data_IF_422188828612
#
_entry.id   IF_422188828612
#
_cell.length_a   1.000
_cell.length_b   1.000
_cell.length_c   1.000
_cell.angle_alpha   90.00
_cell.angle_beta   90.00
_cell.angle_gamma   90.00
#
_symmetry.space_group_name_H-M   'P 1'
#
loop_
_entity.id
_entity.type
_entity.pdbx_description
1 polymer ?
#
# COMPACT_ATOMS: atom_id res chain seq x y z
N UNK A 1 -16.24 -6.22 16.54
CA UNK A 1 -15.09 -5.04 16.47
C UNK A 1 -14.16 -5.69 15.47
N UNK A 2 -13.92 -7.21 15.05
CA UNK A 2 -12.78 -7.62 13.90
C UNK A 2 -13.65 -7.21 12.85
N UNK A 3 -15.12 -7.21 12.35
CA UNK A 3 -15.84 -6.92 11.00
C UNK A 3 -15.69 -5.61 10.84
N UNK A 4 -16.06 -4.53 12.06
CA UNK A 4 -15.61 -3.11 11.34
C UNK A 4 -14.04 -3.09 11.09
N UNK A 5 -13.16 -3.45 11.57
CA UNK A 5 -11.64 -3.38 11.19
C UNK A 5 -11.56 -3.98 9.83
N UNK A 6 -12.18 -4.90 9.45
CA UNK A 6 -12.58 -5.39 7.99
C UNK A 6 -12.98 -4.29 7.31
N UNK A 7 -14.26 -4.04 7.92
CA UNK A 7 -14.79 -2.78 6.36
C UNK A 7 -13.78 -1.24 6.50
N UNK A 8 -13.02 -1.34 7.94
CA UNK A 8 -11.99 0.06 7.47
C UNK A 8 -11.38 0.24 6.53
N UNK A 9 -10.43 -1.13 6.50
CA UNK A 9 -9.29 -1.81 5.65
C UNK A 9 -9.88 -1.93 4.35
N UNK A 10 -11.22 -2.41 4.00
CA UNK A 10 -11.77 -2.13 2.80
C UNK A 10 -12.42 -0.79 2.17
N UNK A 11 -12.42 0.12 3.20
CA UNK A 11 -12.38 1.56 2.65
C UNK A 11 -11.13 2.13 2.50
N UNK A 12 -10.16 1.86 3.33
CA UNK A 12 -8.68 2.35 2.86
C UNK A 12 -8.23 1.81 1.45
N UNK A 13 -8.70 0.61 1.13
CA UNK A 13 -8.14 0.25 -0.08
C UNK A 13 -8.70 0.63 -1.10
N UNK A 14 -10.28 1.03 -1.01
CA UNK A 14 -11.33 1.73 -2.40
C UNK A 14 -10.45 3.41 -2.20
N UNK A 15 -10.15 3.66 -1.26
CA UNK A 15 -8.98 5.23 -1.16
C UNK A 15 -7.52 4.95 -2.21
N UNK A 16 -7.08 3.44 -2.25
CA UNK A 16 -6.21 3.32 -3.11
C UNK A 16 -6.57 3.54 -4.43
N UNK A 17 -7.48 2.90 -4.79
CA UNK A 17 -7.89 3.35 -6.18
C UNK A 17 -8.77 4.44 -6.66
N UNK A 18 -8.99 5.06 -5.82
CA UNK A 18 -9.40 6.21 -6.07
C UNK A 18 -7.79 7.37 -6.29
N UNK A 19 -7.02 7.10 -5.88
CA UNK A 19 -5.83 7.67 -5.60
C UNK A 19 -4.83 7.15 -6.70
N UNK A 20 -4.84 6.31 -7.57
CA UNK A 20 -4.65 5.68 -8.81
C UNK A 20 -5.10 6.38 -9.95
N UNK A 21 -6.78 6.41 -9.83
CA UNK A 21 -7.00 7.37 -10.47
C UNK A 21 -7.38 8.66 -10.85
N UNK A 22 -6.31 9.34 -9.80
CA UNK A 22 -6.40 11.01 -9.62
C UNK A 22 -4.52 10.81 -9.90
N UNK A 23 -3.62 9.98 -9.67
CA UNK A 23 -2.34 10.63 -10.00
C UNK A 23 -1.97 10.05 -11.17
N UNK A 24 -2.50 9.15 -12.18
CA UNK A 24 -2.26 9.21 -13.37
C UNK A 24 -2.20 9.72 -14.34
N UNK A 25 -3.64 10.13 -14.20
CA UNK A 25 -3.60 12.13 -15.26
C UNK A 25 -3.06 13.01 -14.19
N UNK A 26 -2.96 13.32 -12.62
CA UNK A 26 -2.09 14.26 -12.67
C UNK A 26 -0.34 14.28 -12.97
N UNK A 27 -0.39 12.81 -12.93
CA UNK A 27 1.14 12.75 -13.88
C UNK A 27 1.62 13.34 -15.04
N UNK A 28 0.88 12.84 -16.02
CA UNK A 28 0.31 12.86 -17.30
C UNK A 28 0.87 14.81 -17.76
N UNK A 29 0.18 15.83 -16.56
CA UNK A 29 0.25 16.92 -16.66
C UNK A 29 1.10 17.55 -15.83
N UNK A 30 1.81 17.23 -15.00
CA UNK A 30 2.30 17.72 -14.07
C UNK A 30 3.76 17.39 -13.85
N UNK A 31 3.81 16.03 -14.41
CA UNK A 31 4.90 15.12 -13.88
C UNK A 31 4.64 14.47 -12.93
N UNK A 32 5.53 12.99 -13.26
CA UNK A 32 5.10 11.69 -12.08
C UNK A 32 5.54 12.33 -11.00
N UNK A 33 7.23 12.80 -10.53
CA UNK A 33 7.16 13.25 -9.64
C UNK A 33 6.49 14.56 -8.82
N UNK A 34 5.98 15.36 -9.44
CA UNK A 34 5.45 16.17 -8.84
C UNK A 34 4.09 15.47 -8.38
N UNK A 35 3.40 14.94 -9.24
CA UNK A 35 2.14 14.29 -8.67
C UNK A 35 2.35 13.71 -7.53
N UNK A 36 3.52 12.80 -7.27
CA UNK A 36 3.51 12.00 -6.20
C UNK A 36 4.18 12.76 -5.03
N UNK A 37 5.07 13.89 -5.38
CA UNK A 37 5.22 14.97 -4.19
C UNK A 37 4.46 15.62 -3.57
N UNK A 38 3.04 15.85 -4.36
CA UNK A 38 2.01 16.65 -3.98
C UNK A 38 0.91 15.87 -2.97
N UNK A 39 0.92 14.69 -3.41
CA UNK A 39 0.17 13.16 -2.27
C UNK A 39 0.72 13.26 -1.11
N UNK A 40 2.15 13.03 -0.93
CA UNK A 40 2.91 12.92 0.12
C UNK A 40 2.81 14.17 0.92
N UNK A 41 3.12 15.49 0.23
CA UNK A 41 2.95 16.51 0.63
C UNK A 41 1.64 17.13 1.66
N UNK A 42 0.37 16.56 1.01
CA UNK A 42 -0.75 16.15 1.71
C UNK A 42 -0.48 15.51 2.79
N UNK A 43 -0.32 14.39 2.89
CA UNK A 43 -0.35 13.46 3.58
C UNK A 43 0.31 13.65 4.73
N UNK A 44 1.82 14.42 4.56
CA UNK A 44 2.62 14.80 5.99
C UNK A 44 1.64 15.74 6.39
N UNK A 45 1.58 16.51 5.68
CA UNK A 45 0.28 18.07 6.76
C UNK A 45 -0.23 17.60 7.39
N UNK A 46 -1.18 16.58 6.85
CA UNK A 46 -2.80 16.16 7.29
C UNK A 46 -2.17 15.38 8.41
N UNK A 47 -1.54 14.30 8.50
CA UNK A 47 -0.61 13.40 9.70
C UNK A 47 -0.04 14.73 10.90
N UNK A 48 0.51 14.97 10.23
CA UNK A 48 1.07 16.40 11.03
C UNK A 48 0.51 16.77 11.99
N UNK A 49 -0.88 17.58 11.75
CA UNK A 49 -1.95 18.04 12.29
C UNK A 49 -2.56 17.16 13.09
N UNK A 50 -2.61 16.13 12.63
CA UNK A 50 -3.62 14.83 13.28
C UNK A 50 -2.58 14.62 14.84
N UNK A 51 -1.26 14.38 14.34
CA UNK A 51 -0.68 14.71 15.45
C UNK A 51 -0.12 15.62 16.43
N UNK A 52 -0.62 16.75 15.99
CA UNK A 52 -0.17 17.88 16.88
C UNK A 52 -1.77 18.10 18.13
N UNK A 53 -2.82 17.44 17.30
CA UNK A 53 -4.48 17.06 18.55
C UNK A 53 -4.19 15.59 19.27
N UNK A 54 -3.91 14.85 18.41
CA UNK A 54 -4.42 13.55 18.97
C UNK A 54 -3.14 12.52 19.10
N UNK A 55 -1.57 12.67 19.30
CA UNK A 55 -1.23 12.17 19.79
C UNK A 55 -0.55 11.68 20.83
N UNK A 56 -0.19 10.57 21.92
CA UNK A 56 0.05 10.74 22.91
C UNK A 56 1.48 11.51 23.24
N UNK A 57 2.00 12.27 24.56
CA UNK A 57 2.51 13.08 24.41
C UNK A 57 3.71 12.68 25.37
N UNK A 58 3.51 10.89 25.87
CA UNK A 58 4.10 10.30 26.41
C UNK A 58 5.26 9.12 25.50
N UNK A 59 5.04 8.74 24.22
CA UNK A 59 5.62 8.64 23.36
C UNK A 59 7.30 8.27 22.99
N UNK A 60 7.46 7.48 22.77
CA UNK A 60 9.28 7.09 22.91
C UNK A 60 9.49 8.16 21.57
N UNK A 61 10.53 8.77 21.80
CA UNK A 61 11.25 9.49 20.68
C UNK A 61 11.59 8.73 19.81
N UNK A 62 11.15 8.88 18.51
CA UNK A 62 10.21 8.46 16.89
C UNK A 62 12.51 8.16 16.48
N UNK A 63 13.51 9.11 17.27
CA UNK A 63 14.90 8.96 17.28
C UNK A 63 15.57 7.76 17.52
N UNK A 64 14.24 7.15 18.96
CA UNK A 64 15.48 6.64 19.66
C UNK A 64 14.53 4.75 19.26
N UNK A 65 13.81 4.95 18.22
CA UNK A 65 13.47 3.60 17.52
C UNK A 65 14.70 3.44 16.36
N UNK A 66 14.63 1.81 15.87
CA UNK A 66 15.83 0.90 14.60
C UNK A 66 15.61 1.70 14.11
N UNK A 67 16.26 1.85 12.85
CA UNK A 67 16.75 2.97 11.92
C UNK A 67 15.66 2.08 10.84
N UNK A 68 15.54 0.48 10.77
CA UNK A 68 15.44 -0.02 9.72
C UNK A 68 14.05 0.21 9.64
N UNK A 69 12.91 0.34 10.73
CA UNK A 69 11.85 0.82 10.87
C UNK A 69 11.29 2.18 9.70
N UNK A 70 12.29 3.00 9.98
CA UNK A 70 12.21 4.11 9.25
C UNK A 70 11.97 3.89 7.72
N UNK A 71 13.08 2.91 7.26
CA UNK A 71 12.92 2.65 5.92
C UNK A 71 11.36 2.01 5.00
N UNK A 72 10.86 1.90 5.93
CA UNK A 72 9.17 1.21 5.18
C UNK A 72 8.47 2.79 4.80
N UNK A 73 9.11 4.39 5.50
CA UNK A 73 8.35 5.05 4.68
C UNK A 73 8.70 5.47 3.59
N UNK A 74 10.53 5.11 3.03
CA UNK A 74 10.95 5.14 1.93
C UNK A 74 10.11 4.55 0.80
N UNK A 75 9.06 3.29 0.82
CA UNK A 75 8.40 2.11 -0.17
C UNK A 75 7.81 2.88 -0.59
N UNK A 76 7.00 3.91 0.38
CA UNK A 76 5.52 4.73 -0.31
C UNK A 76 5.38 5.29 -1.39
N UNK A 77 6.88 6.37 -1.28
CA UNK A 77 6.90 7.15 -2.86
C UNK A 77 7.37 5.84 -4.11
N UNK A 78 8.05 4.99 -4.01
CA UNK A 78 8.27 4.52 -4.49
C UNK A 78 7.38 3.53 -5.10
N UNK A 79 6.09 3.12 -4.53
CA UNK A 79 4.74 2.92 -4.77
C UNK A 79 4.16 3.40 -5.32
N UNK A 80 3.89 4.66 -5.05
CA UNK A 80 3.41 6.15 -5.52
C UNK A 80 3.70 6.11 -7.26
N UNK A 81 4.82 6.34 -7.78
CA UNK A 81 5.51 6.41 -8.91
C UNK A 81 5.03 5.39 -9.96
N UNK A 82 5.34 4.04 -9.44
CA UNK A 82 4.43 2.98 -10.02
C UNK A 82 3.21 3.33 -10.75
N UNK A 83 2.70 3.36 -9.46
CA UNK A 83 0.47 4.03 -9.99
C UNK A 83 1.14 4.73 -10.94
N UNK A 84 1.41 6.21 -10.71
CA UNK A 84 1.73 6.79 -11.53
C UNK A 84 1.47 6.82 -12.85
N UNK A 85 2.83 6.06 -13.10
CA UNK A 85 3.37 5.31 -14.08
C UNK A 85 2.49 4.35 -15.00
N UNK A 86 1.93 3.19 -14.12
CA UNK A 86 1.20 1.98 -14.65
C UNK A 86 -0.21 1.78 -14.90
N UNK A 87 -0.88 3.03 -13.94
CA UNK A 87 -2.19 2.97 -14.10
C UNK A 87 -2.62 3.87 -15.00
N UNK A 88 -2.25 4.88 -15.95
CA UNK A 88 -2.85 5.02 -17.34
C UNK A 88 -2.95 3.84 -18.64
N UNK A 89 -1.25 3.66 -18.25
CA UNK A 89 -0.93 2.63 -19.23
C UNK A 89 -1.98 1.21 -19.06
N UNK A 90 -2.24 0.38 -17.97
CA UNK A 90 -2.92 -0.43 -18.06
C UNK A 90 -4.14 -0.07 -17.61
N UNK A 91 -4.63 0.29 -16.40
CA UNK A 91 -5.84 0.69 -16.44
C UNK A 91 -5.79 0.56 -14.83
N UNK A 92 -7.01 1.40 -14.08
CA UNK A 92 -6.86 1.47 -12.48
C UNK A 92 -7.07 -0.30 -12.37
N UNK A 93 -7.84 -0.85 -12.85
CA UNK A 93 -8.51 -1.90 -12.13
C UNK A 93 -7.20 -3.22 -12.30
N UNK A 94 -6.36 -3.24 -13.58
CA UNK A 94 -5.23 -4.07 -13.55
C UNK A 94 -3.93 -3.49 -12.39
N UNK A 95 -3.93 -2.10 -12.54
CA UNK A 95 -3.39 -1.85 -11.56
C UNK A 95 -3.21 -2.49 -10.02
N UNK A 96 -4.62 -2.05 -9.61
CA UNK A 96 -4.73 -2.73 -8.27
C UNK A 96 -4.98 -4.26 -7.72
N UNK A 97 -5.26 -4.88 -8.90
CA UNK A 97 -5.36 -6.19 -8.65
C UNK A 97 -3.37 -6.79 -8.97
N UNK A 98 -2.96 -6.40 -9.70
CA UNK A 98 -1.34 -6.75 -9.88
C UNK A 98 -0.69 -6.05 -8.43
N UNK A 99 -1.03 -5.06 -7.63
CA UNK A 99 -0.58 -4.67 -6.37
C UNK A 99 -1.16 -5.17 -4.83
N UNK A 100 -2.40 -6.16 -5.09
CA UNK A 100 -3.06 -6.76 -4.33
C UNK A 100 -2.23 -8.27 -4.50
N UNK A 101 -2.09 -8.76 -5.56
CA UNK A 101 -1.06 -10.06 -5.77
C UNK A 101 0.12 -9.70 -5.45
N UNK A 102 1.04 -8.64 -5.60
CA UNK A 102 2.17 -8.77 -5.21
C UNK A 102 2.47 -8.41 -3.66
N UNK A 103 0.94 -7.94 -2.99
CA UNK A 103 1.02 -7.74 -1.50
C UNK A 103 1.08 -9.11 -1.22
N UNK A 104 -0.09 -10.22 -1.32
CA UNK A 104 -0.19 -11.30 -0.55
C UNK A 104 0.74 -11.71 -0.87
N UNK A 105 1.64 -12.12 -2.04
CA UNK A 105 2.87 -12.89 -2.47
C UNK A 105 3.62 -12.24 -1.12
N UNK A 106 4.38 -11.08 -1.05
CA UNK A 106 5.27 -11.24 -0.51
C UNK A 106 5.31 -10.77 1.58
N UNK A 107 3.75 -11.10 1.50
CA UNK A 107 3.46 -11.01 2.48
C UNK A 107 3.29 -12.75 3.35
N UNK A 108 3.52 -13.49 2.24
CA UNK A 108 3.53 -14.69 2.58
C UNK A 108 5.02 -15.10 2.77
N UNK A 109 5.93 -14.61 2.19
CA UNK A 109 7.38 -14.76 2.42
C UNK A 109 7.74 -13.96 3.75
N UNK A 110 7.03 -13.18 4.14
CA UNK A 110 7.00 -12.39 5.70
C UNK A 110 7.11 -13.33 6.78
N UNK A 111 5.67 -13.60 6.60
CA UNK A 111 4.85 -14.41 7.87
C UNK A 111 6.06 -15.99 7.76
N UNK A 112 6.39 -16.65 6.49
CA UNK A 112 7.21 -17.59 6.16
C UNK A 112 8.48 -17.72 7.02
N UNK A 113 9.00 -16.60 6.56
CA UNK A 113 10.32 -16.68 7.56
C UNK A 113 10.42 -15.67 9.07
N UNK A 114 9.32 -15.31 8.97
CA UNK A 114 9.43 -14.93 10.26
C UNK A 114 10.14 -13.21 10.27
N UNK A 115 9.71 -12.22 9.41
CA UNK A 115 10.26 -11.47 9.27
C UNK A 115 9.78 -10.41 9.52
N UNK A 116 10.84 -9.27 9.87
CA UNK A 116 10.03 -8.00 10.45
C UNK A 116 9.32 -7.83 12.07
N UNK A 117 9.95 -9.23 12.43
CA UNK A 117 9.53 -9.50 13.99
C UNK A 117 8.37 -10.18 14.27
N UNK A 118 7.40 -10.69 12.96
CA UNK A 118 6.24 -11.37 13.02
C UNK A 118 6.50 -12.71 13.75
N UNK A 119 5.22 -13.03 14.33
CA UNK A 119 5.41 -14.37 14.36
C UNK A 119 5.48 -15.26 13.55
N UNK A 120 6.61 -15.76 13.34
CA UNK A 120 6.72 -17.29 12.21
C UNK A 120 5.28 -17.74 12.43
N UNK A 121 4.67 -18.13 11.16
CA UNK A 121 3.83 -18.40 10.53
C UNK A 121 3.90 -19.81 9.59
N UNK A 122 3.59 -20.83 9.58
CA UNK A 122 3.36 -21.92 8.57
C UNK A 122 2.76 -21.13 6.82
N UNK A 123 3.38 -21.37 6.65
CA UNK A 123 2.43 -21.13 5.06
C UNK A 123 1.41 -22.50 5.06
N UNK A 124 0.00 -21.57 5.12
CA UNK A 124 -0.96 -22.09 5.03
C UNK A 124 -1.46 -22.65 3.59
N UNK A 125 -1.88 -23.25 2.90
CA UNK A 125 -2.56 -24.09 1.59
C UNK A 125 -3.39 -23.35 1.07
N UNK A 126 -4.17 -22.50 1.98
CA UNK A 126 -5.27 -21.48 1.76
C UNK A 126 -4.50 -20.38 1.92
N UNK A 127 -4.02 -20.38 1.37
CA UNK A 127 -2.99 -18.47 1.20
C UNK A 127 -2.63 -18.85 -0.14
N UNK A 128 -2.20 -20.09 -0.91
CA UNK A 128 -1.47 -20.23 -1.63
C UNK A 128 -2.70 -20.39 -2.77
N UNK A 129 -3.78 -20.97 -2.53
CA UNK A 129 -4.89 -21.13 -3.37
C UNK A 129 -5.50 -19.78 -3.44
N UNK A 130 -5.67 -18.64 -2.46
CA UNK A 130 -5.96 -17.29 -2.39
C UNK A 130 -5.20 -16.29 -3.08
N UNK A 131 -3.65 -16.89 -3.55
CA UNK A 131 -2.83 -16.13 -4.06
C UNK A 131 -3.10 -16.65 -5.81
N UNK A 132 -3.42 -17.71 -5.83
CA UNK A 132 -3.68 -18.41 -7.27
C UNK A 132 -5.19 -18.18 -8.08
N UNK A 133 -5.96 -17.32 -6.91
CA UNK A 133 -7.04 -17.12 -7.58
C UNK A 133 -7.24 -15.46 -8.18
N UNK A 134 -6.07 -14.99 -6.82
CA UNK A 134 -5.70 -13.19 -7.21
C UNK A 134 -5.02 -13.25 -9.03
N UNK A 135 -4.32 -14.44 -9.01
CA UNK A 135 -3.70 -14.47 -10.59
C UNK A 135 -4.13 -14.75 -11.61
N UNK A 136 -5.50 -15.68 -11.07
CA UNK A 136 -6.53 -15.78 -12.36
C UNK A 136 -7.03 -14.83 -12.77
N UNK A 137 -7.49 -13.98 -11.58
CA UNK A 137 -8.74 -12.49 -11.38
C UNK A 137 -7.56 -11.82 -12.65
N UNK A 138 -6.72 -11.84 -12.20
CA UNK A 138 -5.43 -10.31 -13.08
C UNK A 138 -5.13 -11.45 -14.43
N UNK A 139 -5.24 -12.10 -14.72
CA UNK A 139 -5.16 -13.12 -16.25
C UNK A 139 -6.28 -12.72 -16.96
N UNK A 140 -7.54 -12.79 -16.12
CA UNK A 140 -8.92 -12.42 -16.64
C UNK A 140 -9.23 -11.18 -17.52
N UNK A 141 -9.12 -10.49 -16.41
CA UNK A 141 -9.25 -8.97 -16.53
C UNK A 141 -8.12 -8.55 -17.56
N UNK A 142 -6.84 -8.65 -17.32
CA UNK A 142 -6.03 -8.71 -18.61
C UNK A 142 -6.22 -9.05 -19.86
N UNK A 143 -7.62 -9.86 -20.15
CA UNK A 143 -7.94 -10.18 -21.81
C UNK A 143 -9.13 -9.55 -22.02
N UNK A 144 -9.54 -9.33 -20.84
CA UNK A 144 -10.82 -8.19 -21.31
C UNK A 144 -10.93 -6.26 -21.15
#
# INVERSE_FOLDING_TARGET
MQLVLILMVIAGGMGLSVEAGLLGPLGGEVGDLWATFSVFGVGAALTFLLMLFFSPRNSPSFFAQPSWQLLGGMLGPVYVIILTVATPAIGVAMTMIGVLAGQVFKSLIIDHFGLLGTPHRKIDSKRIIALMFIIAALVLVAQG
#
